data_IF_094513573207
#
_entry.id   IF_094513573207
#
_cell.length_a   1.000
_cell.length_b   1.000
_cell.length_c   1.000
_cell.angle_alpha   90.00
_cell.angle_beta   90.00
_cell.angle_gamma   90.00
#
_symmetry.space_group_name_H-M   'P 1'
#
loop_
_entity.id
_entity.type
_entity.pdbx_description
1 polymer ?
#
# COMPACT_ATOMS: atom_id res chain seq x y z
N UNK A 1 -3.37 17.62 -22.11
CA UNK A 1 -3.33 16.78 -21.21
C UNK A 1 -2.47 15.38 -21.56
N UNK A 2 -2.21 14.83 -22.91
CA UNK A 2 -1.48 13.29 -22.98
C UNK A 2 -0.20 13.25 -22.33
N UNK A 3 0.43 14.06 -21.24
CA UNK A 3 1.84 13.85 -21.06
C UNK A 3 2.18 12.40 -20.02
N UNK A 4 1.08 12.12 -19.56
CA UNK A 4 0.99 11.60 -18.42
C UNK A 4 0.20 10.13 -18.85
N UNK A 5 -0.50 9.89 -19.88
CA UNK A 5 -1.10 8.64 -20.21
C UNK A 5 -0.04 7.87 -20.85
N UNK A 6 -0.07 6.59 -20.61
CA UNK A 6 1.25 5.33 -21.41
C UNK A 6 0.54 5.36 -22.69
N UNK A 7 1.42 5.34 -23.44
CA UNK A 7 0.92 4.80 -24.81
C UNK A 7 1.01 3.62 -25.02
N UNK A 8 0.25 3.60 -26.29
CA UNK A 8 -0.05 2.17 -26.04
C UNK A 8 1.21 1.42 -26.84
N UNK A 9 2.34 2.11 -27.23
CA UNK A 9 3.69 1.25 -27.07
C UNK A 9 4.18 1.16 -25.72
N UNK A 10 4.06 2.16 -24.50
CA UNK A 10 4.50 1.71 -23.26
C UNK A 10 3.47 0.31 -22.60
N UNK A 11 2.23 0.67 -23.04
CA UNK A 11 1.27 -0.22 -22.73
C UNK A 11 1.53 -1.63 -22.64
N UNK A 12 2.55 -2.06 -24.56
CA UNK A 12 2.59 -3.17 -25.15
C UNK A 12 3.93 -3.49 -24.05
N UNK A 13 4.71 -2.84 -23.67
CA UNK A 13 6.06 -2.74 -23.38
C UNK A 13 6.15 -3.46 -21.76
N UNK A 14 4.43 -2.57 -21.15
CA UNK A 14 4.52 -3.33 -19.59
C UNK A 14 3.73 -4.85 -19.90
N UNK A 15 3.05 -5.40 -21.15
CA UNK A 15 2.29 -6.69 -20.88
C UNK A 15 3.26 -7.46 -21.51
N UNK A 16 4.17 -7.38 -22.04
CA UNK A 16 5.78 -8.38 -22.42
C UNK A 16 6.51 -8.07 -21.08
N UNK A 17 6.14 -7.34 -20.44
CA UNK A 17 7.33 -7.29 -18.93
C UNK A 17 6.37 -8.32 -17.41
N UNK A 18 5.09 -7.86 -17.90
CA UNK A 18 4.98 -8.35 -16.41
C UNK A 18 4.17 -10.03 -16.77
N UNK A 19 4.64 -10.53 -17.69
CA UNK A 19 3.22 -11.81 -18.33
C UNK A 19 2.03 -11.27 -18.50
N UNK A 20 1.44 -11.35 -19.47
CA UNK A 20 0.05 -11.18 -19.80
C UNK A 20 -0.90 -12.09 -20.15
N UNK A 21 -1.95 -11.86 -20.20
CA UNK A 21 -3.28 -12.46 -20.80
C UNK A 21 -3.99 -11.86 -21.32
N UNK A 22 -4.13 -11.34 -22.09
CA UNK A 22 -5.56 -11.24 -23.08
C UNK A 22 -6.44 -12.16 -22.92
N UNK A 23 -7.59 -11.75 -22.42
CA UNK A 23 -9.12 -12.05 -22.45
C UNK A 23 -9.56 -12.59 -23.37
N UNK A 24 -9.44 -14.09 -23.97
CA UNK A 24 -10.27 -14.68 -25.04
C UNK A 24 -11.71 -14.61 -24.79
N UNK A 25 -12.72 -14.33 -25.70
CA UNK A 25 -13.81 -14.38 -25.68
C UNK A 25 -14.48 -15.85 -25.42
N UNK A 26 -15.17 -17.02 -24.85
CA UNK A 26 -15.54 -17.78 -23.91
C UNK A 26 -14.46 -18.99 -24.81
N UNK A 27 -13.53 -19.30 -24.57
CA UNK A 27 -12.50 -20.25 -25.06
C UNK A 27 -12.90 -21.08 -24.02
N UNK A 28 -13.34 -22.60 -24.18
CA UNK A 28 -13.25 -23.62 -23.55
C UNK A 28 -12.08 -24.17 -23.41
N UNK A 29 -11.61 -23.42 -22.35
CA UNK A 29 -10.76 -23.88 -21.53
C UNK A 29 -10.95 -25.14 -21.01
N UNK A 30 -10.71 -26.40 -21.25
CA UNK A 30 -10.92 -27.61 -20.90
C UNK A 30 -10.33 -27.86 -19.64
N UNK A 31 -11.16 -28.14 -18.54
CA UNK A 31 -11.45 -28.01 -17.02
C UNK A 31 -9.77 -28.69 -16.84
N UNK A 32 -8.99 -27.89 -15.66
CA UNK A 32 -8.02 -28.78 -15.29
C UNK A 32 -9.01 -30.19 -14.42
N UNK A 33 -7.83 -31.14 -14.61
CA UNK A 33 -8.68 -32.63 -14.33
C UNK A 33 -8.80 -32.28 -12.68
N UNK A 34 -7.95 -31.45 -11.75
CA UNK A 34 -8.17 -31.53 -10.18
C UNK A 34 -8.28 -30.14 -10.30
N UNK A 35 -9.30 -29.69 -8.85
CA UNK A 35 -8.94 -28.62 -8.30
C UNK A 35 -7.89 -28.28 -7.50
N UNK A 36 -7.21 -26.83 -8.17
CA UNK A 36 -5.93 -26.45 -7.38
C UNK A 36 -6.60 -26.17 -5.69
N UNK A 37 -5.86 -26.84 -4.79
CA UNK A 37 -5.76 -26.96 -3.38
C UNK A 37 -5.08 -25.24 -2.87
N UNK A 38 -6.26 -24.87 -2.34
CA UNK A 38 -5.65 -23.50 -1.40
C UNK A 38 -4.17 -23.58 -0.52
N UNK A 39 -2.94 -23.08 -0.71
CA UNK A 39 -1.93 -23.03 0.21
C UNK A 39 -1.75 -21.89 1.14
N UNK A 40 -2.48 -21.28 1.99
CA UNK A 40 -1.84 -20.04 2.49
C UNK A 40 -0.42 -19.99 2.59
N UNK A 41 -0.19 -20.97 2.96
CA UNK A 41 1.49 -20.64 3.77
C UNK A 41 2.05 -20.58 2.50
N UNK A 42 2.29 -21.42 1.52
CA UNK A 42 2.88 -21.15 0.29
C UNK A 42 2.75 -19.58 -0.40
N UNK A 43 1.62 -19.13 0.23
CA UNK A 43 1.56 -17.66 -0.72
C UNK A 43 1.08 -16.51 0.66
N UNK A 44 2.12 -16.32 1.30
CA UNK A 44 1.67 -15.79 2.81
C UNK A 44 1.29 -14.54 3.13
N UNK A 45 1.70 -13.96 2.09
CA UNK A 45 1.27 -12.42 1.95
C UNK A 45 -0.02 -12.23 1.17
N UNK A 46 -0.94 -13.18 0.93
CA UNK A 46 -2.09 -12.95 0.04
C UNK A 46 -1.91 -12.77 -1.38
N UNK A 47 -2.82 -12.34 -1.95
CA UNK A 47 -3.08 -11.39 -3.83
C UNK A 47 -3.44 -9.98 -3.13
N UNK A 48 -3.21 -9.40 -4.51
CA UNK A 48 -3.89 -7.88 -4.54
C UNK A 48 -3.93 -8.01 -5.83
N UNK A 49 -4.74 -6.82 -6.18
CA UNK A 49 -5.48 -5.71 -6.98
C UNK A 49 -4.82 -4.82 -7.82
N UNK A 50 -4.50 -4.16 -8.25
CA UNK A 50 -4.56 -2.47 -8.74
C UNK A 50 -4.25 -2.11 -10.10
N UNK A 51 -3.91 -0.41 -10.07
CA UNK A 51 -4.49 0.05 -11.28
C UNK A 51 -5.10 -0.35 -11.79
N UNK A 52 -6.48 -0.15 -11.87
CA UNK A 52 -7.78 -0.75 -12.72
C UNK A 52 -7.90 0.33 -13.78
N UNK A 53 -8.04 -0.32 -15.33
CA UNK A 53 -8.33 0.69 -16.08
C UNK A 53 -9.89 -0.11 -16.89
N UNK A 54 -10.60 0.19 -17.94
CA UNK A 54 -11.55 0.09 -19.00
C UNK A 54 -11.71 -1.95 -18.99
N UNK A 55 -10.19 -1.91 -18.72
CA UNK A 55 -9.80 -3.51 -19.77
C UNK A 55 -9.30 -3.75 -19.30
N UNK A 56 -8.55 -3.62 -18.46
CA UNK A 56 -7.31 -4.21 -17.48
C UNK A 56 -7.15 -4.03 -15.95
N UNK A 57 -6.35 -4.88 -15.39
CA UNK A 57 -5.92 -4.87 -14.40
C UNK A 57 -4.48 -5.37 -13.51
N UNK A 58 -3.85 -5.18 -12.70
CA UNK A 58 -2.83 -5.32 -12.76
C UNK A 58 -3.08 -6.69 -11.22
N UNK A 59 -2.93 -8.04 -11.39
CA UNK A 59 -3.01 -8.58 -10.42
C UNK A 59 -1.23 -9.12 -9.92
N UNK A 60 -1.92 -9.36 -8.18
CA UNK A 60 -0.53 -9.50 -7.77
C UNK A 60 -0.49 -10.58 -6.57
N UNK A 61 0.57 -11.41 -6.19
CA UNK A 61 1.29 -12.12 -4.99
C UNK A 61 2.53 -12.48 -4.93
N UNK A 62 2.78 -12.92 -4.15
CA UNK A 62 4.00 -13.42 -3.75
C UNK A 62 4.03 -15.15 -3.41
N UNK A 63 5.15 -16.12 -4.40
CA UNK A 63 5.19 -17.59 -4.04
C UNK A 63 6.50 -17.18 -3.08
N UNK A 64 5.95 -17.91 -1.36
CA UNK A 64 7.33 -17.88 -0.53
C UNK A 64 8.43 -19.45 -1.82
N UNK A 65 9.62 -19.43 -1.32
CA UNK A 65 10.79 -19.89 -1.92
C UNK A 65 10.49 -21.21 -1.70
N UNK A 66 10.70 -22.38 -1.85
CA UNK A 66 11.35 -23.73 -1.62
C UNK A 66 12.68 -23.62 -1.47
N UNK A 67 13.77 -24.55 -0.86
CA UNK A 67 14.79 -24.87 -0.79
C UNK A 67 15.18 -25.38 -2.10
N UNK A 68 16.52 -24.59 -2.19
CA UNK A 68 17.15 -25.42 -3.78
C UNK A 68 16.43 -25.05 -5.05
N UNK A 69 15.65 -24.38 -4.61
CA UNK A 69 14.76 -23.82 -5.86
C UNK A 69 14.93 -22.39 -6.68
N UNK A 70 15.33 -22.25 -8.18
CA UNK A 70 15.97 -21.33 -8.75
C UNK A 70 14.36 -20.36 -9.07
N UNK A 71 13.93 -21.06 -9.43
CA UNK A 71 11.83 -20.39 -9.94
C UNK A 71 10.90 -21.24 -9.66
N UNK A 72 9.95 -20.76 -9.36
CA UNK A 72 8.30 -21.11 -9.53
C UNK A 72 8.28 -20.55 -11.08
N UNK A 73 6.81 -21.91 -11.46
CA UNK A 73 5.77 -20.61 -12.51
C UNK A 73 4.81 -20.78 -12.12
N UNK A 74 4.16 -19.53 -12.26
CA UNK A 74 2.75 -19.45 -11.56
C UNK A 74 1.87 -19.47 -13.09
N UNK A 75 0.67 -20.29 -13.07
CA UNK A 75 -0.34 -19.98 -14.12
C UNK A 75 -1.12 -18.89 -12.88
N UNK A 76 -1.54 -18.14 -13.65
CA UNK A 76 -2.53 -16.62 -13.49
C UNK A 76 -4.16 -17.02 -13.76
N UNK A 77 -4.84 -16.72 -13.47
CA UNK A 77 -6.43 -17.59 -13.48
C UNK A 77 -7.10 -16.30 -13.64
N UNK A 78 -7.87 -15.79 -14.23
CA UNK A 78 -8.99 -14.60 -14.20
C UNK A 78 -10.44 -15.63 -14.71
N UNK A 79 -11.29 -15.29 -13.72
CA UNK A 79 -12.63 -15.88 -13.98
C UNK A 79 -13.77 -15.17 -13.71
N UNK A 80 -14.71 -15.26 -14.60
CA UNK A 80 -16.43 -14.53 -14.39
C UNK A 80 -17.15 -14.82 -13.05
N UNK A 81 -16.71 -15.28 -12.09
CA UNK A 81 -17.57 -16.19 -11.22
C UNK A 81 -16.39 -16.90 -10.19
N UNK A 82 -16.61 -16.53 -8.93
CA UNK A 82 -15.93 -16.98 -7.83
C UNK A 82 -15.75 -18.65 -7.72
N UNK A 83 -16.70 -19.32 -8.29
CA UNK A 83 -15.91 -20.58 -8.76
C UNK A 83 -14.82 -21.15 -9.30
N UNK A 84 -14.39 -20.12 -10.35
CA UNK A 84 -13.55 -20.49 -11.42
C UNK A 84 -14.05 -21.60 -12.57
N UNK A 85 -15.73 -21.23 -12.83
CA UNK A 85 -16.21 -22.18 -14.06
C UNK A 85 -15.77 -21.71 -15.34
N UNK A 86 -15.63 -20.18 -15.19
CA UNK A 86 -15.77 -19.26 -16.25
C UNK A 86 -14.46 -18.72 -16.43
N UNK A 87 -12.80 -19.26 -16.35
CA UNK A 87 -12.23 -18.47 -16.56
C UNK A 87 -12.00 -18.08 -18.23
N UNK A 88 -11.83 -16.59 -18.23
CA UNK A 88 -11.72 -15.91 -19.24
C UNK A 88 -10.47 -15.62 -19.45
N UNK A 89 -9.32 -15.14 -18.41
CA UNK A 89 -7.83 -14.84 -18.83
C UNK A 89 -7.07 -16.21 -18.45
N UNK A 90 -6.06 -16.55 -18.87
CA UNK A 90 -4.59 -16.96 -18.21
C UNK A 90 -3.42 -17.01 -18.60
N UNK A 91 -2.59 -16.76 -17.75
CA UNK A 91 -1.00 -16.61 -18.48
C UNK A 91 -0.66 -17.33 -17.19
N UNK A 92 1.07 -17.50 -17.96
CA UNK A 92 2.40 -18.26 -16.74
C UNK A 92 3.50 -16.74 -16.31
N UNK A 93 3.99 -17.20 -15.27
CA UNK A 93 4.51 -15.89 -15.20
C UNK A 93 5.93 -16.70 -14.22
N UNK A 94 7.43 -16.90 -14.42
CA UNK A 94 8.01 -17.42 -14.23
C UNK A 94 8.28 -16.17 -12.84
N UNK A 95 8.50 -16.68 -11.05
CA UNK A 95 9.07 -16.07 -10.30
C UNK A 95 10.13 -16.45 -9.73
N UNK A 96 11.30 -15.86 -9.15
CA UNK A 96 12.83 -15.87 -8.95
C UNK A 96 13.27 -14.59 -7.63
N UNK A 97 13.63 -15.25 -7.08
CA UNK A 97 14.86 -14.65 -6.21
C UNK A 97 15.18 -12.72 -6.56
N UNK A 98 15.27 -12.52 -7.83
CA UNK A 98 15.01 -11.89 -8.38
C UNK A 98 14.36 -10.61 -8.21
N UNK A 99 13.22 -11.21 -8.38
CA UNK A 99 11.41 -9.84 -8.24
C UNK A 99 11.16 -10.54 -6.50
N UNK A 100 12.63 -10.68 -5.73
CA UNK A 100 11.48 -11.34 -4.34
C UNK A 100 10.57 -12.28 -3.96
N UNK A 101 10.53 -13.20 -5.51
CA UNK A 101 9.68 -14.34 -5.47
C UNK A 101 8.26 -13.92 -5.76
N UNK A 102 7.85 -12.29 -6.23
CA UNK A 102 6.54 -11.69 -6.47
C UNK A 102 6.10 -11.66 -7.37
N UNK A 103 4.87 -12.11 -7.98
CA UNK A 103 4.47 -11.58 -9.18
C UNK A 103 3.54 -11.17 -9.35
N UNK A 104 3.71 -10.35 -10.67
CA UNK A 104 3.10 -8.70 -10.93
C UNK A 104 2.65 -8.96 -12.46
N UNK A 105 1.38 -9.16 -12.78
CA UNK A 105 0.95 -10.12 -13.54
C UNK A 105 -0.47 -8.41 -14.59
N UNK A 106 -0.20 -8.44 -15.97
CA UNK A 106 -1.18 -7.95 -16.73
C UNK A 106 -2.95 -8.70 -16.78
N UNK A 107 -3.35 -8.77 -16.69
CA UNK A 107 -5.08 -9.16 -17.21
C UNK A 107 -5.31 -7.93 -17.99
N UNK A 108 -5.63 -8.37 -19.53
CA UNK A 108 -5.88 -7.18 -20.51
C UNK A 108 -7.09 -7.97 -21.46
N UNK A 109 -7.81 -7.34 -21.70
CA UNK A 109 -8.81 -7.61 -23.17
C UNK A 109 -10.29 -8.06 -22.08
N UNK A 110 -10.05 -7.18 -20.60
CA UNK A 110 -11.61 -7.15 -19.75
C UNK A 110 -12.89 -6.48 -20.11
N UNK A 111 -13.78 -6.90 -19.87
CA UNK A 111 -14.69 -6.01 -19.96
C UNK A 111 -15.11 -5.11 -18.79
N UNK A 112 -15.33 -3.57 -19.21
CA UNK A 112 -15.22 -2.47 -17.94
C UNK A 112 -16.22 -2.84 -17.51
N UNK A 113 -16.04 -1.73 -15.85
CA UNK A 113 -16.95 -1.97 -14.99
C UNK A 113 -17.60 -3.62 -14.26
N UNK A 114 -16.67 -4.54 -14.54
CA UNK A 114 -16.77 -5.51 -14.49
C UNK A 114 -15.93 -6.32 -12.93
N UNK A 115 -17.16 -7.22 -12.43
CA UNK A 115 -16.58 -8.32 -11.32
C UNK A 115 -15.73 -9.43 -11.64
N UNK A 116 -14.39 -9.47 -11.76
CA UNK A 116 -13.42 -11.00 -11.91
C UNK A 116 -12.82 -11.09 -10.01
N UNK A 117 -12.79 -12.46 -10.22
CA UNK A 117 -12.21 -13.52 -9.35
C UNK A 117 -10.99 -14.05 -9.99
N UNK A 118 -9.01 -13.88 -8.96
CA UNK A 118 -8.11 -14.30 -9.59
C UNK A 118 -7.46 -15.07 -8.62
N UNK A 119 -6.64 -16.05 -9.27
CA UNK A 119 -5.99 -16.90 -8.42
C UNK A 119 -4.56 -17.10 -9.00
N UNK A 120 -3.86 -17.60 -8.28
CA UNK A 120 -2.40 -18.44 -8.93
C UNK A 120 -2.35 -19.46 -8.23
N UNK A 121 -1.67 -20.10 -9.47
CA UNK A 121 -1.63 -21.85 -9.02
C UNK A 121 -0.07 -21.90 -9.87
N UNK A 122 0.39 -22.74 -8.76
CA UNK A 122 2.03 -23.04 -9.12
C UNK A 122 2.47 -24.47 -9.80
N UNK A 123 3.69 -24.75 -10.12
CA UNK A 123 3.68 -26.21 -11.13
C UNK A 123 2.92 -27.48 -10.54
N UNK A 124 2.74 -27.30 -9.03
CA UNK A 124 2.12 -28.58 -8.13
C UNK A 124 1.03 -28.51 -7.86
N UNK A 125 -0.17 -27.18 -8.77
CA UNK A 125 -1.37 -27.53 -8.34
C UNK A 125 -1.70 -26.69 -6.90
N UNK A 126 -0.53 -26.21 -6.36
CA UNK A 126 -1.18 -25.32 -5.31
C UNK A 126 -1.20 -24.25 -5.80
N UNK A 127 -2.53 -23.68 -5.04
CA UNK A 127 -2.99 -22.16 -5.06
C UNK A 127 -3.14 -21.53 -4.29
N UNK A 128 -2.72 -20.27 -4.68
CA UNK A 128 -2.70 -18.50 -3.74
C UNK A 128 -4.69 -18.48 -3.11
N UNK A 129 -4.97 -18.08 -1.92
CA UNK A 129 -5.94 -17.78 -1.42
C UNK A 129 -6.96 -17.03 -2.78
N UNK A 130 -8.19 -17.24 -3.36
CA UNK A 130 -8.60 -16.33 -4.41
C UNK A 130 -8.99 -14.84 -4.22
N UNK A 131 -8.32 -13.97 -4.76
CA UNK A 131 -8.83 -12.53 -4.71
C UNK A 131 -10.00 -12.18 -6.04
N UNK A 132 -10.87 -10.66 -5.90
CA UNK A 132 -11.83 -10.02 -6.39
C UNK A 132 -10.87 -8.56 -6.44
N UNK A 133 -11.57 -8.69 -7.95
CA UNK A 133 -10.98 -7.63 -8.62
C UNK A 133 -12.36 -6.48 -9.27
N UNK A 134 -12.16 -5.60 -9.55
CA UNK A 134 -12.52 -4.66 -10.20
C UNK A 134 -12.32 -3.58 -11.27
N UNK A 135 -12.91 -4.26 -13.00
CA UNK A 135 -12.33 -3.00 -13.54
C UNK A 135 -12.92 -1.55 -13.70
N UNK A 136 -12.06 -0.64 -14.38
CA UNK A 136 -13.11 0.66 -14.03
C UNK A 136 -14.10 1.06 -14.87
N UNK A 137 -15.21 2.06 -14.82
CA UNK A 137 -15.70 1.92 -15.94
C UNK A 137 -15.36 2.68 -17.05
N UNK A 138 -15.87 2.05 -18.40
CA UNK A 138 -15.60 3.25 -19.49
C UNK A 138 -15.35 4.67 -20.03
N UNK A 139 -14.30 5.37 -20.60
CA UNK A 139 -14.07 6.79 -20.21
C UNK A 139 -15.53 7.59 -20.07
N UNK A 140 -16.38 6.80 -20.67
CA UNK A 140 -17.15 7.73 -21.28
C UNK A 140 -18.47 7.52 -20.57
N UNK A 141 -18.52 6.66 -19.47
CA UNK A 141 -19.70 5.97 -18.57
C UNK A 141 -19.70 7.29 -17.46
N UNK A 142 -21.34 7.59 -17.30
CA UNK A 142 -21.70 8.33 -16.56
C UNK A 142 -21.82 8.02 -14.93
N UNK A 143 -21.60 6.56 -14.71
CA UNK A 143 -22.11 6.49 -13.17
C UNK A 143 -20.78 7.03 -12.58
N UNK A 144 -22.03 6.90 -11.18
CA UNK A 144 -21.49 7.55 -10.00
C UNK A 144 -19.78 6.51 -9.96
N UNK A 145 -19.17 7.10 -8.85
CA UNK A 145 -17.70 6.76 -8.65
C UNK A 145 -17.56 6.84 -7.35
N UNK A 146 -17.85 5.45 -6.82
CA UNK A 146 -17.73 5.43 -4.79
C UNK A 146 -16.11 4.32 -4.84
N UNK A 147 -15.41 5.49 -4.12
CA UNK A 147 -14.29 4.87 -3.48
C UNK A 147 -13.74 5.59 -2.19
N UNK A 148 -12.67 4.66 -1.30
CA UNK A 148 -11.97 5.60 -0.29
C UNK A 148 -10.76 5.70 -0.26
N UNK A 149 -10.11 6.79 0.32
CA UNK A 149 -8.53 6.99 0.53
C UNK A 149 -8.37 6.27 1.80
N UNK A 150 -6.85 5.90 1.86
CA UNK A 150 -6.15 5.51 3.54
C UNK A 150 -4.68 5.89 2.85
N UNK A 151 -4.46 6.19 4.07
CA UNK A 151 -3.01 6.32 4.50
C UNK A 151 -2.59 5.67 5.58
N UNK A 152 -0.69 5.69 5.90
CA UNK A 152 -0.34 5.95 7.51
C UNK A 152 -1.24 4.42 8.06
N UNK A 153 -0.27 3.39 7.84
CA UNK A 153 -0.97 1.99 8.49
C UNK A 153 0.03 1.28 9.37
N UNK A 154 0.44 1.77 10.56
CA UNK A 154 1.81 1.12 10.94
C UNK A 154 1.03 -0.28 11.66
N UNK A 155 1.55 -0.89 11.06
CA UNK A 155 1.52 -2.55 11.99
C UNK A 155 2.11 -2.77 13.03
N UNK A 156 2.98 -2.23 13.01
CA UNK A 156 3.90 -2.41 14.37
C UNK A 156 3.33 -1.27 15.73
N UNK A 157 2.50 -0.86 15.32
CA UNK A 157 2.16 0.08 16.69
C UNK A 157 -0.09 -0.26 16.26
N UNK A 158 -0.39 -1.34 15.79
CA UNK A 158 -1.49 -1.35 15.91
C UNK A 158 -1.93 -2.29 14.49
N UNK A 159 -3.23 -3.20 15.48
CA UNK A 159 -3.81 -4.00 14.47
C UNK A 159 -4.94 -3.24 13.55
N UNK A 160 -5.07 -3.42 12.44
CA UNK A 160 -5.63 -2.96 11.30
C UNK A 160 -7.07 -3.51 11.11
N UNK A 161 -7.63 -2.96 12.03
CA UNK A 161 -9.12 -2.81 12.73
C UNK A 161 -9.80 -2.08 11.56
N UNK A 162 -9.19 -0.99 10.97
CA UNK A 162 -10.00 -0.23 10.08
C UNK A 162 -10.16 -0.53 8.82
N UNK A 163 -9.06 -1.46 8.81
CA UNK A 163 -9.88 -2.61 7.02
C UNK A 163 -11.21 -3.33 7.51
N UNK A 164 -10.79 -4.53 8.47
CA UNK A 164 -12.04 -5.08 8.85
C UNK A 164 -13.30 -4.25 9.05
N UNK A 165 -13.20 -3.12 9.71
CA UNK A 165 -14.49 -2.52 9.69
C UNK A 165 -15.14 -1.93 8.37
N UNK A 166 -13.84 -1.68 7.05
CA UNK A 166 -14.29 -0.83 6.24
C UNK A 166 -14.85 -1.73 5.03
N UNK A 167 -13.86 -2.94 5.24
CA UNK A 167 -14.67 -4.75 4.84
C UNK A 167 -16.30 -5.02 5.26
N UNK A 168 -16.10 -4.44 6.41
CA UNK A 168 -17.69 -5.03 7.17
C UNK A 168 -18.73 -4.02 6.21
N UNK A 169 -18.30 -2.60 6.50
CA UNK A 169 -19.69 -1.80 5.94
C UNK A 169 -19.62 -2.10 4.25
N UNK A 170 -18.26 -2.01 3.81
CA UNK A 170 -18.73 -1.84 2.37
C UNK A 170 -19.94 -3.79 1.43
N UNK A 171 -18.87 -4.37 2.68
CA UNK A 171 -19.69 -5.61 1.97
C UNK A 171 -21.53 -5.89 2.54
N UNK A 172 -22.16 -4.83 3.22
CA UNK A 172 -23.57 -4.61 3.69
C UNK A 172 -24.13 -3.75 2.93
N UNK A 173 -23.29 -3.29 1.59
CA UNK A 173 -24.00 -1.93 0.92
C UNK A 173 -24.40 -2.80 -0.57
N UNK A 174 -25.59 -2.59 -1.08
CA UNK A 174 -25.98 -2.70 -2.16
C UNK A 174 -24.41 -2.63 -3.16
N UNK A 175 -24.53 -3.47 -4.58
CA UNK A 175 -23.60 -4.17 -5.26
C UNK A 175 -23.18 -2.42 -6.14
N UNK A 176 -24.06 -1.39 -6.20
CA UNK A 176 -23.76 -0.30 -7.04
C UNK A 176 -23.53 0.72 -6.09
N UNK A 177 -23.35 0.78 -4.70
CA UNK A 177 -23.22 1.77 -3.44
C UNK A 177 -21.46 1.14 -3.03
N UNK A 178 -21.11 -0.09 -3.50
CA UNK A 178 -19.76 -0.63 -2.80
C UNK A 178 -18.49 0.35 -3.59
N UNK A 179 -17.53 0.43 -2.89
CA UNK A 179 -16.46 0.81 -3.11
C UNK A 179 -15.77 0.04 -4.40
N UNK A 180 -15.66 0.58 -5.19
CA UNK A 180 -14.93 0.48 -6.92
C UNK A 180 -13.72 0.52 -6.54
N UNK A 181 -12.66 1.13 -5.83
CA UNK A 181 -10.85 1.00 -5.33
C UNK A 181 -11.15 1.74 -4.20
N UNK A 182 -9.61 1.32 -3.96
CA UNK A 182 -8.86 2.30 -2.78
C UNK A 182 -7.74 3.03 -3.66
N UNK A 183 -7.95 4.03 -2.82
CA UNK A 183 -6.38 5.15 -2.92
C UNK A 183 -5.87 5.12 -2.08
N UNK A 184 -4.57 4.31 -2.04
CA UNK A 184 -3.58 4.83 -0.88
C UNK A 184 -2.79 5.26 -1.24
N UNK A 185 -2.62 6.88 -0.18
CA UNK A 185 -1.81 8.17 -0.17
C UNK A 185 -0.88 8.03 0.01
N UNK A 186 0.23 6.96 0.10
CA UNK A 186 1.38 6.58 0.83
C UNK A 186 1.44 6.09 1.96
N UNK A 187 2.49 5.75 2.79
CA UNK A 187 3.45 5.30 4.10
C UNK A 187 2.34 4.41 4.24
N UNK A 188 2.50 3.11 3.14
CA UNK A 188 1.59 1.71 3.42
C UNK A 188 2.81 0.78 3.89
N UNK A 189 3.99 1.09 4.18
CA UNK A 189 4.92 0.84 5.34
C UNK A 189 5.17 2.14 6.10
N UNK A 190 6.10 1.71 7.38
CA UNK A 190 6.49 2.43 8.01
C UNK A 190 8.25 1.55 8.10
N UNK A 191 9.62 2.13 7.61
CA UNK A 191 10.81 2.26 7.38
C UNK A 191 11.00 2.09 9.13
N UNK A 192 10.81 3.06 10.02
CA UNK A 192 11.36 3.22 11.06
C UNK A 192 10.68 1.94 12.31
N UNK A 193 11.09 1.08 12.76
CA UNK A 193 10.53 0.33 13.58
C UNK A 193 11.44 0.51 14.69
N UNK A 194 10.11 0.03 15.97
CA UNK A 194 10.67 0.24 17.57
C UNK A 194 10.33 -1.32 17.64
N UNK A 195 12.04 -1.95 18.46
CA UNK A 195 12.02 -3.53 18.37
C UNK A 195 11.04 -3.07 20.08
N UNK A 196 10.19 -3.98 20.80
CA UNK A 196 9.51 -4.04 21.72
C UNK A 196 10.87 -4.28 23.24
N UNK A 197 11.60 -5.48 22.55
CA UNK A 197 12.61 -5.17 24.35
C UNK A 197 13.71 -4.28 24.12
N UNK A 198 13.80 -2.94 22.97
CA UNK A 198 14.74 -2.01 23.07
C UNK A 198 13.50 -0.74 23.68
N UNK A 199 12.19 -0.86 23.87
CA UNK A 199 11.76 -0.22 24.71
C UNK A 199 11.16 -0.23 25.74
N UNK A 200 11.21 0.80 26.75
CA UNK A 200 10.48 0.64 28.52
C UNK A 200 8.76 0.36 28.04
N UNK A 201 8.90 -1.51 28.85
CA UNK A 201 7.58 -1.80 28.75
C UNK A 201 6.97 -2.57 27.37
N UNK A 202 8.16 -2.12 26.63
CA UNK A 202 7.54 -2.52 25.23
C UNK A 202 6.17 -1.04 24.69
N UNK A 203 6.19 -0.71 25.11
CA UNK A 203 5.23 0.12 24.69
C UNK A 203 5.98 1.17 23.76
N UNK A 204 5.37 2.42 22.87
CA UNK A 204 5.60 3.17 21.89
C UNK A 204 4.41 4.01 22.06
N UNK A 205 4.33 5.66 22.21
CA UNK A 205 2.97 6.26 22.44
C UNK A 205 2.01 5.60 23.09
N UNK A 206 2.12 4.81 24.28
CA UNK A 206 0.77 4.37 24.62
C UNK A 206 0.13 3.22 24.20
N UNK A 207 0.74 2.59 23.00
CA UNK A 207 0.39 1.31 22.43
C UNK A 207 2.08 0.15 22.72
N UNK A 208 1.06 -0.80 22.76
CA UNK A 208 1.81 -1.99 22.97
C UNK A 208 2.59 -2.39 21.08
N UNK A 209 3.67 -2.27 21.63
CA UNK A 209 4.71 -2.43 19.92
C UNK A 209 4.45 -4.27 19.84
N UNK A 210 4.06 -4.49 18.88
CA UNK A 210 3.94 -5.94 17.65
C UNK A 210 5.27 -6.18 16.70
N UNK A 211 5.67 -7.02 17.05
CA UNK A 211 7.00 -7.83 16.85
C UNK A 211 6.51 -8.13 15.25
N UNK A 212 6.55 -7.54 14.42
CA UNK A 212 6.49 -7.92 12.94
C UNK A 212 7.52 -7.72 11.67
N UNK A 213 8.17 -6.92 12.20
CA UNK A 213 9.18 -6.59 11.08
C UNK A 213 10.73 -6.20 12.19
N UNK A 214 11.37 -7.37 11.69
CA UNK A 214 12.82 -7.53 11.86
C UNK A 214 13.71 -7.28 10.83
N UNK A 215 14.71 -6.06 10.91
CA UNK A 215 15.90 -5.59 9.61
C UNK A 215 16.63 -6.84 9.88
N UNK A 216 16.97 -7.83 8.64
CA UNK A 216 18.13 -8.81 8.90
C UNK A 216 19.48 -7.94 9.54
N UNK A 217 19.61 -7.01 8.04
CA UNK A 217 20.89 -5.86 8.55
C UNK A 217 20.78 -4.26 9.69
N UNK A 218 19.76 -3.77 9.09
CA UNK A 218 19.19 -2.61 9.98
C UNK A 218 20.42 -1.67 10.82
N UNK A 219 19.90 -0.22 10.87
CA UNK A 219 20.77 0.64 11.20
C UNK A 219 20.07 1.18 12.49
N UNK A 220 20.83 1.06 13.44
CA UNK A 220 19.97 2.03 14.66
C UNK A 220 20.21 3.24 14.98
N UNK A 221 18.89 3.97 15.06
CA UNK A 221 19.02 5.29 15.06
C UNK A 221 18.15 5.49 16.20
N UNK A 222 18.59 6.53 17.37
CA UNK A 222 18.23 6.39 18.37
C UNK A 222 17.91 5.60 19.51
N UNK A 223 16.31 5.61 19.23
CA UNK A 223 15.20 4.66 19.72
C UNK A 223 14.68 3.89 18.78
N UNK A 224 15.02 3.69 17.48
CA UNK A 224 14.46 2.85 16.23
C UNK A 224 15.13 2.31 15.56
N UNK A 225 14.79 1.02 14.99
CA UNK A 225 15.91 0.87 13.53
C UNK A 225 15.28 1.13 12.11
N UNK A 226 16.07 1.66 11.22
CA UNK A 226 15.86 1.74 9.70
C UNK A 226 16.27 0.84 8.69
N UNK A 227 15.96 0.94 7.73
CA UNK A 227 16.63 -0.31 6.31
C UNK A 227 17.74 0.61 6.26
N UNK A 228 18.87 -0.69 6.39
CA UNK A 228 20.14 -0.40 5.70
C UNK A 228 20.61 -0.55 4.13
N UNK A 229 19.65 -1.70 3.81
CA UNK A 229 19.55 -2.36 1.98
C UNK A 229 18.06 -2.48 1.73
N UNK A 230 18.29 -3.51 0.23
CA UNK A 230 17.09 -3.50 0.03
C UNK A 230 16.50 -4.86 0.31
N UNK A 231 17.18 -5.74 1.35
CA UNK A 231 16.49 -6.87 1.88
C UNK A 231 15.41 -6.62 3.02
N UNK A 232 16.08 -5.62 3.57
CA UNK A 232 15.61 -4.74 4.71
C UNK A 232 13.92 -4.14 4.84
N UNK A 233 13.91 -3.02 3.50
CA UNK A 233 12.57 -2.81 2.66
C UNK A 233 11.87 -4.07 1.70
N UNK A 234 12.35 -4.56 1.40
CA UNK A 234 11.33 -5.98 1.44
C UNK A 234 10.86 -6.43 2.86
N UNK A 235 11.71 -7.03 4.22
CA UNK A 235 11.14 -7.51 4.97
C UNK A 235 10.03 -6.50 5.74
N UNK A 236 10.17 -5.28 5.52
CA UNK A 236 9.11 -4.48 5.99
C UNK A 236 8.04 -4.64 4.84
N UNK A 237 8.21 -4.72 3.81
CA UNK A 237 6.46 -5.16 2.98
C UNK A 237 6.34 -6.24 3.63
N UNK A 238 6.84 -7.22 3.52
CA UNK A 238 6.66 -8.64 3.95
C UNK A 238 5.83 -8.90 5.20
N UNK A 239 6.84 -7.94 6.37
CA UNK A 239 6.03 -8.17 7.32
C UNK A 239 4.47 -7.21 7.57
N UNK A 240 4.67 -6.08 6.80
CA UNK A 240 3.11 -5.44 6.92
C UNK A 240 2.35 -6.22 6.46
N UNK A 241 2.51 -6.73 5.04
CA UNK A 241 1.95 -7.83 4.47
C UNK A 241 1.16 -9.51 5.37
N UNK A 242 2.06 -9.52 6.46
CA UNK A 242 1.31 -10.63 7.26
C UNK A 242 -0.16 -10.23 8.17
N UNK A 243 -0.68 -9.14 8.22
CA UNK A 243 -1.51 -8.43 8.58
C UNK A 243 -2.82 -8.84 7.52
N UNK A 244 -3.97 -9.91 8.61
CA UNK A 244 -5.18 -10.86 7.88
C UNK A 244 -5.73 -9.88 7.45
N UNK A 245 -5.92 -8.68 8.30
CA UNK A 245 -6.80 -7.55 7.36
C UNK A 245 -6.49 -6.74 6.50
N UNK A 246 -5.73 -6.13 6.26
CA UNK A 246 -4.65 -6.01 5.19
C UNK A 246 -4.73 -6.91 3.82
N UNK A 247 -4.45 -8.27 4.39
CA UNK A 247 -4.66 -9.12 3.30
C UNK A 247 -6.00 -9.61 2.52
N UNK A 248 -7.23 -9.72 3.31
CA UNK A 248 -8.59 -9.75 3.10
C UNK A 248 -8.95 -7.99 2.17
N UNK A 249 -8.37 -7.44 2.69
CA UNK A 249 -8.83 -5.35 2.15
C UNK A 249 -8.25 -5.95 0.19
N UNK A 250 -6.89 -6.34 0.44
CA UNK A 250 -5.96 -6.32 -1.05
C UNK A 250 -6.65 -7.39 -1.87
N UNK A 251 -7.14 -8.47 -1.70
CA UNK A 251 -8.01 -9.58 -1.99
C UNK A 251 -9.09 -9.02 -2.35
N UNK A 252 -9.84 -7.97 -1.72
CA UNK A 252 -11.18 -8.00 -2.11
C UNK A 252 -11.49 -6.71 -2.91
N UNK A 253 -10.77 -5.62 -3.08
CA UNK A 253 -10.65 -4.48 -3.46
C UNK A 253 -9.32 -4.34 -4.60
N UNK A 254 -9.66 -3.52 -5.96
CA UNK A 254 -8.50 -2.83 -6.43
C UNK A 254 -7.66 -1.70 -5.71
N UNK A 255 -6.66 -2.11 -5.71
CA UNK A 255 -6.02 -0.61 -5.16
C UNK A 255 -4.99 0.51 -5.76
N UNK A 256 -4.69 1.55 -6.16
CA UNK A 256 -4.45 2.54 -6.61
C UNK A 256 -3.48 3.19 -5.43
N UNK A 257 -1.82 2.93 -5.74
CA UNK A 257 -1.53 3.21 -4.47
C UNK A 257 -0.33 4.23 -5.40
N UNK A 258 0.15 5.01 -4.39
CA UNK A 258 1.04 6.61 -4.23
C UNK A 258 1.74 5.23 -3.30
N UNK A 259 3.38 6.57 -3.14
CA UNK A 259 4.07 5.96 -1.93
C UNK A 259 4.17 8.18 -1.24
N UNK A 260 4.49 7.88 0.06
CA UNK A 260 5.29 9.18 0.69
C UNK A 260 6.25 9.30 1.35
N UNK A 261 6.75 9.56 2.26
CA UNK A 261 7.93 9.39 3.12
C UNK A 261 8.18 8.18 3.35
N UNK A 262 7.46 7.30 4.02
CA UNK A 262 7.96 6.54 4.62
C UNK A 262 8.45 4.70 4.17
N UNK A 263 7.85 5.09 2.67
CA UNK A 263 8.78 4.18 1.65
C UNK A 263 9.98 4.45 1.74
N UNK A 264 10.68 5.69 1.92
CA UNK A 264 12.27 5.61 1.85
C UNK A 264 12.51 5.73 3.28
N UNK A 265 11.98 7.28 3.77
CA UNK A 265 12.99 7.46 4.72
C UNK A 265 11.77 8.87 5.41
N UNK A 266 11.81 8.81 6.58
CA UNK A 266 11.26 9.67 7.48
C UNK A 266 11.38 11.61 7.30
N UNK A 267 10.92 12.07 6.42
CA UNK A 267 11.06 13.60 6.40
C UNK A 267 12.20 13.69 5.30
N UNK A 268 12.06 12.82 4.33
CA UNK A 268 12.66 12.34 3.13
C UNK A 268 12.57 13.32 1.98
N UNK A 269 13.41 13.95 1.21
CA UNK A 269 13.11 14.71 -0.04
C UNK A 269 13.86 13.87 -1.20
N UNK A 270 13.42 13.40 -2.33
CA UNK A 270 14.57 12.96 -3.11
C UNK A 270 15.31 11.99 -3.21
N UNK A 271 16.59 11.99 -2.85
CA UNK A 271 17.42 10.84 -2.29
C UNK A 271 18.17 10.94 -0.93
N UNK A 272 17.86 11.90 -0.46
CA UNK A 272 17.88 12.04 0.91
C UNK A 272 17.45 11.77 1.88
N UNK A 273 17.91 11.17 2.91
CA UNK A 273 17.42 10.69 4.39
C UNK A 273 17.63 12.13 5.44
N UNK A 274 16.41 12.10 6.34
CA UNK A 274 17.22 12.93 7.57
C UNK A 274 17.20 12.51 8.79
N UNK A 275 18.38 12.43 9.44
CA UNK A 275 18.48 11.34 10.70
C UNK A 275 18.96 12.23 11.30
N UNK A 276 18.40 12.39 13.08
CA UNK A 276 18.62 13.31 14.30
C UNK A 276 18.93 14.94 13.63
N UNK A 277 17.59 15.54 12.24
CA UNK A 277 17.88 16.65 11.69
C UNK A 277 19.23 17.00 10.55
N UNK A 278 19.89 15.96 10.35
CA UNK A 278 21.55 15.76 9.61
C UNK A 278 20.69 15.43 8.44
N UNK A 279 21.36 16.01 6.84
CA UNK A 279 21.08 15.48 6.20
C UNK A 279 22.30 14.67 5.85
N UNK A 280 21.75 12.95 5.18
CA UNK A 280 22.69 12.40 4.65
C UNK A 280 22.44 11.64 3.13
N UNK A 281 23.26 11.83 2.48
CA UNK A 281 23.01 10.98 1.00
C UNK A 281 22.56 9.77 1.04
N UNK A 282 22.30 9.50 0.25
CA UNK A 282 21.36 8.26 -0.13
C UNK A 282 20.81 7.47 -0.81
N UNK A 283 20.74 7.55 -2.05
CA UNK A 283 20.65 7.26 -3.92
C UNK A 283 20.77 6.02 -3.64
N UNK A 284 21.30 4.96 -2.95
CA UNK A 284 21.66 3.39 -2.90
C UNK A 284 20.67 3.12 -2.61
N UNK A 285 19.82 3.41 -1.32
CA UNK A 285 18.64 3.45 -0.38
C UNK A 285 17.38 3.48 -1.66
N UNK A 286 17.80 5.11 -1.79
CA UNK A 286 15.96 5.61 -2.51
C UNK A 286 16.26 4.40 -3.54
N UNK A 287 17.26 3.68 -4.34
CA UNK A 287 16.63 2.70 -5.49
C UNK A 287 16.40 1.48 -4.99
N UNK A 288 16.97 0.94 -3.48
CA UNK A 288 16.04 -0.23 -2.74
C UNK A 288 14.92 0.10 -2.61
N UNK A 289 14.95 1.35 -1.53
CA UNK A 289 13.36 1.23 -1.75
C UNK A 289 12.11 1.40 -2.94
N UNK A 290 12.15 1.89 -3.74
CA UNK A 290 11.82 1.87 -5.30
C UNK A 290 11.38 0.22 -5.85
N UNK A 291 12.42 -0.15 -5.90
CA UNK A 291 12.53 -1.44 -6.50
C UNK A 291 11.56 -2.29 -5.17
N UNK A 292 11.97 -2.29 -4.15
CA UNK A 292 10.98 -2.84 -2.87
C UNK A 292 9.26 -2.68 -2.99
N UNK A 293 9.20 -1.06 -3.16
CA UNK A 293 7.82 -0.76 -3.54
C UNK A 293 7.00 -1.46 -4.90
N UNK A 294 8.35 -1.46 -6.07
CA UNK A 294 8.09 -1.80 -7.43
C UNK A 294 7.37 -3.39 -7.13
N UNK A 295 8.33 -4.04 -6.25
CA UNK A 295 7.65 -5.59 -6.05
C UNK A 295 6.63 -6.10 -5.67
N UNK A 296 6.08 -5.02 -4.36
CA UNK A 296 4.84 -4.71 -3.20
C UNK A 296 3.70 -4.47 -3.86
N UNK A 297 3.73 -3.11 -4.66
CA UNK A 297 2.40 -2.49 -5.13
C UNK A 297 2.20 -2.78 -5.89
N UNK A 298 0.46 -3.42 -6.69
CA UNK A 298 0.35 -3.55 -8.03
C UNK A 298 -0.27 -1.93 -8.71
N UNK A 299 0.50 -1.29 -8.87
CA UNK A 299 0.76 -0.58 -9.45
C UNK A 299 1.52 -0.37 -11.00
N UNK A 300 0.74 0.43 -12.16
CA UNK A 300 1.17 0.62 -13.66
C UNK A 300 2.22 1.46 -13.22
N UNK A 301 3.64 1.23 -12.88
CA UNK A 301 4.81 2.46 -13.09
C UNK A 301 5.04 2.21 -14.34
N UNK A 302 6.57 3.12 -13.63
CA UNK A 302 7.28 3.03 -15.33
C UNK A 302 8.54 3.10 -14.48
N UNK A 303 9.31 1.97 -15.08
CA UNK A 303 10.94 1.61 -14.49
C UNK A 303 12.23 1.45 -15.59
N UNK A 304 13.16 1.55 -15.67
CA UNK A 304 14.33 0.60 -16.36
C UNK A 304 14.31 -0.41 -16.34
N UNK A 305 14.99 -0.56 -17.84
CA UNK A 305 14.34 -2.32 -18.18
C UNK A 305 13.45 -2.59 -18.58
N UNK A 306 13.40 -3.97 -19.65
CA UNK A 306 12.43 -4.76 -20.02
C UNK A 306 11.88 -5.77 -18.99
N UNK A 307 10.74 -6.56 -19.15
CA UNK A 307 10.32 -7.30 -18.18
C UNK A 307 9.86 -7.16 -16.42
N UNK A 308 9.72 -7.76 -15.74
CA UNK A 308 8.89 -7.71 -14.19
C UNK A 308 9.84 -7.39 -13.68
N UNK A 309 11.50 -7.83 -13.95
CA UNK A 309 12.76 -7.60 -12.83
C UNK A 309 12.96 -6.03 -12.63
N UNK A 310 13.24 -5.45 -11.28
CA UNK A 310 13.94 -4.51 -11.36
C UNK A 310 15.71 -3.87 -11.78
N UNK A 311 15.57 -3.47 -12.96
CA UNK A 311 16.77 -3.23 -12.97
C UNK A 311 17.43 -2.03 -12.45
N UNK A 312 17.71 -2.04 -11.39
CA UNK A 312 18.55 -1.31 -10.37
C UNK A 312 19.50 -0.10 -10.78
N UNK A 313 19.59 0.96 -11.29
CA UNK A 313 20.59 1.66 -11.59
C UNK A 313 21.62 1.69 -10.69
N UNK A 314 22.91 1.80 -11.11
CA UNK A 314 24.59 1.70 -10.49
C UNK A 314 24.13 3.49 -9.78
N UNK A 315 24.59 3.60 -8.57
CA UNK A 315 24.44 4.67 -8.17
C UNK A 315 25.33 4.81 -6.85
N UNK A 316 25.59 5.60 -6.70
CA UNK A 316 26.92 6.38 -5.52
C UNK A 316 25.88 7.51 -4.66
N UNK A 317 26.28 7.51 -3.05
CA UNK A 317 25.40 8.24 -2.40
C UNK A 317 26.70 9.17 -2.22
N UNK A 318 26.06 10.59 -2.83
CA UNK A 318 26.57 12.01 -3.45
C UNK A 318 25.70 13.15 -2.73
N UNK A 319 26.55 14.41 -1.69
CA UNK A 319 25.80 15.68 -1.35
C UNK A 319 24.82 16.24 -2.47
N UNK A 320 23.94 16.28 -2.35
CA UNK A 320 23.48 17.36 -3.48
C UNK A 320 23.95 19.01 -3.13
N UNK A 321 24.42 19.62 -3.92
CA UNK A 321 25.20 20.28 -3.96
C UNK A 321 24.50 21.73 -4.58
N UNK A 322 23.56 21.25 -6.04
CA UNK A 322 23.22 22.29 -7.32
C UNK A 322 22.07 21.65 -7.19
N UNK A 323 20.64 22.65 -7.23
CA UNK A 323 19.53 22.57 -6.51
C UNK A 323 18.89 23.57 -8.40
N UNK A 324 17.99 23.19 -9.01
CA UNK A 324 17.49 23.77 -10.41
C UNK A 324 16.21 24.75 -9.72
N UNK A 325 15.57 25.77 -10.54
CA UNK A 325 14.29 26.13 -9.83
C UNK A 325 13.16 25.73 -9.32
N UNK A 326 13.54 24.32 -9.42
CA UNK A 326 12.01 23.78 -8.75
C UNK A 326 12.74 23.03 -7.26
N UNK A 327 14.25 23.03 -7.03
CA UNK A 327 14.80 22.60 -5.87
C UNK A 327 14.65 21.14 -6.37
N UNK A 328 15.07 20.55 -7.54
CA UNK A 328 15.08 19.42 -8.08
C UNK A 328 16.95 19.50 -7.97
N UNK A 329 17.36 18.10 -7.47
CA UNK A 329 19.17 18.20 -7.44
C UNK A 329 19.74 17.65 -8.70
N UNK A 330 20.54 18.35 -8.99
CA UNK A 330 21.39 18.17 -10.81
C UNK A 330 22.49 16.77 -10.39
N UNK A 331 22.64 16.54 -9.64
CA UNK A 331 23.96 15.73 -8.90
C UNK A 331 23.43 14.16 -10.23
N UNK A 332 23.94 13.82 -10.99
CA UNK A 332 23.58 12.81 -11.45
C UNK A 332 23.16 11.30 -10.65
N UNK A 333 23.77 11.15 -9.71
CA UNK A 333 23.17 9.82 -9.20
C UNK A 333 22.08 9.85 -8.28
N UNK A 334 21.64 10.98 -7.87
CA UNK A 334 20.51 11.22 -7.43
C UNK A 334 19.22 11.43 -8.71
N UNK A 335 19.81 12.45 -9.40
CA UNK A 335 18.69 12.05 -11.05
C UNK A 335 18.59 10.80 -11.03
N UNK A 336 19.27 9.52 -10.99
CA UNK A 336 19.18 8.21 -11.28
C UNK A 336 18.48 7.77 -10.67
N UNK A 337 18.99 7.73 -9.52
CA UNK A 337 17.97 7.43 -8.08
C UNK A 337 16.72 7.93 -8.18
N UNK A 338 16.59 8.72 -7.79
CA UNK A 338 14.97 9.43 -8.09
C UNK A 338 13.86 9.07 -9.41
N UNK A 339 14.65 8.49 -10.59
CA UNK A 339 13.72 7.89 -11.76
C UNK A 339 13.95 6.75 -11.42
N UNK A 340 14.57 5.80 -10.75
CA UNK A 340 14.65 4.28 -11.15
C UNK A 340 13.22 3.87 -10.87
N UNK A 341 12.36 4.59 -10.47
CA UNK A 341 10.73 4.36 -10.78
C UNK A 341 10.18 5.73 -10.62
N UNK A 342 8.98 5.73 -11.78
CA UNK A 342 8.10 6.59 -11.66
C UNK A 342 6.83 6.09 -11.85
N UNK A 343 6.46 6.97 -10.59
CA UNK A 343 5.09 6.70 -9.92
C UNK A 343 3.72 7.29 -10.50
N UNK A 344 4.43 8.20 -10.77
CA UNK A 344 3.06 9.60 -11.35
C UNK A 344 2.51 9.10 -12.25
N UNK A 345 1.02 8.84 -12.27
CA UNK A 345 0.20 8.93 -13.47
C UNK A 345 -0.81 9.48 -13.62
N UNK A 346 -1.73 9.34 -15.09
CA UNK A 346 -3.50 10.15 -14.78
C UNK A 346 -4.18 8.86 -15.18
N UNK A 347 -5.43 9.36 -15.60
CA UNK A 347 -6.33 8.34 -16.19
C UNK A 347 -7.32 8.59 -15.71
N UNK A 348 -8.20 7.93 -16.66
CA UNK A 348 -10.09 8.04 -16.42
C UNK A 348 -10.58 6.86 -15.34
N UNK A 349 -11.27 7.30 -14.35
CA UNK A 349 -12.21 6.04 -13.80
C UNK A 349 -13.66 6.43 -14.06
N UNK A 350 -14.28 6.22 -15.52
CA UNK A 350 -15.45 6.83 -15.84
C UNK A 350 -15.74 8.08 -16.59
N UNK A 351 -16.54 8.58 -17.12
CA UNK A 351 -16.92 10.20 -17.10
C UNK A 351 -16.69 10.92 -16.02
N UNK A 352 -16.89 10.03 -14.91
CA UNK A 352 -17.24 11.70 -13.82
C UNK A 352 -15.28 12.02 -13.10
N UNK A 353 -14.66 10.97 -13.02
CA UNK A 353 -12.94 11.07 -12.07
C UNK A 353 -11.95 11.02 -13.36
N UNK A 354 -10.89 12.07 -13.26
CA UNK A 354 -9.79 12.19 -13.73
C UNK A 354 -9.08 12.02 -12.27
N UNK A 355 -8.31 10.88 -12.79
CA UNK A 355 -7.33 10.40 -11.69
C UNK A 355 -5.72 11.29 -11.76
N UNK A 356 -4.85 12.49 -10.88
CA UNK A 356 -3.96 12.68 -11.39
C UNK A 356 -3.24 12.47 -10.49
N UNK A 357 -2.29 11.05 -10.54
CA UNK A 357 -1.09 10.79 -9.06
C UNK A 357 -0.06 11.19 -9.22
N UNK A 358 0.08 12.01 -8.03
CA UNK A 358 1.39 13.02 -8.20
C UNK A 358 2.89 12.03 -7.39
N UNK A 359 3.91 12.49 -7.71
CA UNK A 359 5.07 12.42 -6.84
C UNK A 359 5.67 13.58 -6.58
N UNK A 360 5.59 13.73 -4.75
CA UNK A 360 5.62 15.05 -4.37
C UNK A 360 7.33 14.50 -3.28
N UNK A 361 7.78 13.70 -3.83
CA UNK A 361 8.97 13.10 -2.65
C UNK A 361 10.20 12.95 -3.53
N UNK A 362 10.33 12.46 -4.37
CA UNK A 362 11.39 12.39 -5.40
C UNK A 362 11.90 13.46 -5.61
N UNK A 363 10.77 14.41 -6.33
CA UNK A 363 10.82 15.52 -6.67
C UNK A 363 10.71 16.41 -5.86
N UNK A 364 10.73 16.70 -5.02
CA UNK A 364 10.44 17.63 -4.11
C UNK A 364 11.43 18.56 -2.95
N UNK A 365 11.81 19.76 -2.96
CA UNK A 365 13.22 20.37 -2.39
C UNK A 365 12.75 20.38 -0.82
N UNK A 366 14.09 21.04 -0.09
CA UNK A 366 14.64 20.84 1.21
C UNK A 366 13.33 21.70 2.00
N UNK A 367 13.18 21.04 2.83
CA UNK A 367 12.40 22.02 3.80
C UNK A 367 10.95 22.47 3.49
N UNK A 368 10.36 21.92 2.63
CA UNK A 368 8.88 22.35 2.13
C UNK A 368 7.83 21.69 3.03
N UNK A 369 7.08 22.53 3.63
CA UNK A 369 5.71 22.33 4.02
C UNK A 369 5.36 22.01 2.45
N UNK A 370 5.11 20.58 2.02
CA UNK A 370 4.90 19.57 0.86
C UNK A 370 3.64 20.24 -0.60
N UNK A 371 3.24 21.61 0.30
CA UNK A 371 2.22 22.02 -0.56
C UNK A 371 2.92 23.34 -1.89
N UNK A 372 3.64 23.93 -1.43
CA UNK A 372 4.53 24.99 -1.81
C UNK A 372 3.64 26.25 -1.46
N UNK A 373 2.53 25.76 -0.94
CA UNK A 373 1.27 27.09 -0.86
C UNK A 373 1.52 27.55 0.75
N UNK A 374 1.44 28.58 1.03
CA UNK A 374 1.25 29.45 2.57
C UNK A 374 0.14 28.45 3.07
N UNK A 375 0.64 27.99 4.24
CA UNK A 375 0.16 27.80 5.11
C UNK A 375 -1.28 27.39 4.86
N UNK A 376 -2.23 26.41 4.59
CA UNK A 376 -3.62 26.35 4.64
C UNK A 376 -4.07 26.12 6.20
N UNK A 377 -4.22 27.32 6.71
CA UNK A 377 -4.81 27.10 8.23
C UNK A 377 -6.09 26.80 7.63
N UNK A 378 -6.41 25.45 8.08
CA UNK A 378 -7.60 24.92 8.59
C UNK A 378 -8.60 25.94 9.09
N UNK A 379 -9.05 27.12 8.86
CA UNK A 379 -10.25 27.91 9.95
C UNK A 379 -11.14 26.96 10.05
N UNK A 380 -10.94 25.98 11.40
CA UNK A 380 -12.22 25.72 12.13
C UNK A 380 -11.29 24.71 13.35
N UNK A 381 -11.30 25.76 14.61
CA UNK A 381 -11.24 24.69 15.80
C UNK A 381 -11.39 23.22 16.13
N UNK A 382 -10.34 22.58 15.60
CA UNK A 382 -10.50 21.27 16.05
C UNK A 382 -10.75 20.93 17.57
N UNK A 383 -12.34 20.38 17.94
CA UNK A 383 -12.14 20.74 19.71
C UNK A 383 -10.87 20.10 19.91
N UNK A 384 -10.34 21.23 21.08
CA UNK A 384 -9.33 20.58 22.02
C UNK A 384 -9.88 19.49 23.02
N UNK A 385 -9.75 18.16 22.51
CA UNK A 385 -9.47 17.35 23.16
C UNK A 385 -8.26 16.01 23.22
N UNK A 386 -7.47 16.36 24.28
CA UNK A 386 -6.02 15.78 24.82
C UNK A 386 -4.92 15.64 24.07
N UNK A 387 -4.68 16.67 24.40
CA UNK A 387 -3.16 16.76 24.14
C UNK A 387 -2.60 17.55 25.39
N UNK A 388 -2.44 17.42 26.50
CA UNK A 388 -1.53 18.12 27.37
C UNK A 388 0.16 17.19 27.75
N UNK A 389 0.46 18.28 26.76
CA UNK A 389 1.84 17.69 27.19
C UNK A 389 2.18 19.10 28.19
N UNK A 390 3.12 18.42 28.97
CA UNK A 390 3.68 18.86 30.51
C UNK A 390 4.58 19.70 29.91
N UNK A 391 4.88 20.77 30.19
CA UNK A 391 6.53 21.68 29.73
C UNK A 391 5.92 22.60 30.67
N UNK A 392 5.58 23.11 31.61
CA UNK A 392 6.70 23.99 32.26
C UNK A 392 6.98 24.36 34.11
N UNK A 393 8.53 24.19 34.16
CA UNK A 393 9.24 24.53 35.06
C UNK A 393 8.30 25.67 35.43
N UNK A 394 8.20 26.63 36.40
CA UNK A 394 8.05 27.39 37.20
C UNK A 394 7.90 27.84 38.30
N UNK A 395 8.55 27.86 39.35
CA UNK A 395 8.69 28.23 40.84
C UNK A 395 7.46 29.14 41.18
N UNK A 396 6.54 28.34 42.39
CA UNK A 396 6.23 29.34 43.53
C UNK A 396 5.62 28.44 44.68
N UNK A 397 6.08 28.85 45.99
CA UNK A 397 5.90 28.54 47.20
C UNK A 397 4.39 27.92 47.77
N UNK A 398 4.84 27.00 48.36
CA UNK A 398 3.61 26.54 49.63
C UNK A 398 2.49 27.62 50.11
N UNK A 399 1.32 27.01 50.16
CA UNK A 399 0.80 27.76 50.86
C UNK A 399 -1.01 26.63 51.39
N UNK A 400 -0.34 25.94 52.52
CA UNK A 400 -1.21 24.45 52.81
C UNK A 400 -2.57 25.20 53.26
N UNK A 401 -4.10 24.93 52.42
CA UNK A 401 -5.26 24.68 53.37
C UNK A 401 -5.72 23.43 52.65
N UNK A 402 -6.04 22.68 53.79
CA UNK A 402 -7.12 21.82 53.82
C UNK A 402 -8.43 22.69 54.16
N UNK A 403 -9.69 21.36 53.74
CA UNK A 403 -10.23 21.00 54.47
C UNK A 403 -10.92 20.07 54.10
N UNK A 404 -12.17 19.60 54.26
CA UNK A 404 -12.12 17.97 55.79
C UNK A 404 -12.49 16.94 54.96
N UNK A 405 -12.55 15.83 55.33
CA UNK A 405 -12.88 14.13 55.29
C UNK A 405 -14.37 14.67 55.99
N UNK A 406 -15.06 13.50 54.54
CA UNK A 406 -16.30 13.41 54.53
C UNK A 406 -16.86 12.18 53.49
N UNK A 407 -17.32 10.87 53.68
CA UNK A 407 -17.79 10.38 52.83
C UNK A 407 -18.42 9.95 51.77
N UNK A 408 -18.76 9.43 51.22
CA UNK A 408 -20.05 8.97 49.87
C UNK A 408 -19.75 8.76 48.76
N UNK A 409 -19.32 7.20 48.53
CA UNK A 409 -19.53 7.44 46.90
C UNK A 409 -20.82 7.11 46.49
N UNK A 410 -20.75 8.07 45.13
CA UNK A 410 -22.26 7.37 44.40
C UNK A 410 -22.22 6.33 43.00
N UNK A 411 -22.54 5.43 43.01
CA UNK A 411 -23.17 4.28 41.86
C UNK A 411 -23.68 5.22 40.91
N UNK A 412 -23.52 5.07 39.86
CA UNK A 412 -24.33 5.23 38.57
C UNK A 412 -24.23 4.24 38.00
N UNK A 413 -26.20 4.33 37.37
CA UNK A 413 -26.83 3.51 36.86
C UNK A 413 -26.55 2.96 35.27
N UNK A 414 -26.99 2.25 34.72
CA UNK A 414 -26.42 1.82 33.81
C UNK A 414 -28.00 2.07 32.79
N UNK A 415 -28.28 2.62 32.14
CA UNK A 415 -29.62 2.27 30.62
C UNK A 415 -29.08 1.63 29.53
N UNK A 416 -30.51 0.76 29.99
CA UNK A 416 -30.56 -0.10 28.32
C UNK A 416 -32.31 0.25 27.53
N UNK A 417 -31.74 0.63 26.41
CA UNK A 417 -33.05 1.43 25.76
C UNK A 417 -33.85 -0.09 25.28
N UNK A 418 -35.18 -0.27 25.60
CA UNK A 418 -36.07 -0.90 25.22
C UNK A 418 -36.88 -0.70 24.27
N UNK A 419 -36.87 -1.02 22.93
CA UNK A 419 -37.90 -0.50 21.70
C UNK A 419 -39.64 -0.71 22.33
N UNK A 420 -40.44 0.41 22.31
CA UNK A 420 -41.85 0.11 22.53
C UNK A 420 -42.54 0.27 21.07
N UNK A 421 -42.72 -0.71 20.42
CA UNK A 421 -44.38 -0.83 19.41
C UNK A 421 -45.31 -0.21 19.99
N UNK A 422 -45.85 0.74 19.50
CA UNK A 422 -47.35 1.12 19.36
C UNK A 422 -48.48 0.23 18.44
N UNK A 423 -49.67 -0.39 18.79
CA UNK A 423 -50.57 -1.03 18.02
C UNK A 423 -51.75 0.13 17.20
N UNK A 424 -51.91 -0.46 16.51
CA UNK A 424 -52.77 -0.23 15.33
C UNK A 424 -54.44 0.03 15.85
N UNK A 425 -55.39 1.18 15.58
CA UNK A 425 -56.87 0.97 15.17
C UNK A 425 -57.17 2.10 15.60
N UNK A 426 -58.79 2.66 14.93
CA UNK A 426 -59.75 2.41 13.83
C UNK A 426 -59.20 3.38 12.74
#
# INVERSE_FOLDING_TARGET
MDRFALSRRAFAAQAAALGAALAFGPSAARAATATPAERRDLYPHGVASGDPRADSVILWTRRAPDEGVASHRLTVEVAGDPGFAEVVARGDVAVTAATDWTCRFLAAGLRPAREYWYRFVDESGNASRPGRTLTAPADDDARPVTFAFVSCQDVTQGAMNAWRRMIHEDGRKPRDAQLGFVLHLGDFIYELVWYPEERPGGVERGRRLRDIVRYPTGEKVETFNIPADLEDYRTAYRGYLLDPDLQDARARWPFVPVWDNHEFNWRSYQSQRILGGEIHPAQTLKVAASQAWYEYQPARVRKPGSGDVFEAPAVEDRPLAELDARGTGLEPNNLAAIKALQIQRAFRYGGNVDMILTDNRSFGSPGGSYSGHPDLKFGAPFPRTCTRSSTRAGTMAAARRRPPSGSAQPTFPIRTWTRRRRPISA
#
